data_IF_182888799814
#
_entry.id   IF_182888799814
#
_cell.length_a   1.000
_cell.length_b   1.000
_cell.length_c   1.000
_cell.angle_alpha   90.00
_cell.angle_beta   90.00
_cell.angle_gamma   90.00
#
_symmetry.space_group_name_H-M   'P 1'
#
loop_
_entity.id
_entity.type
_entity.pdbx_description
1 polymer ?
#
# COMPACT_ATOMS: atom_id res chain seq x y z
N UNK A 1 -1.10 -0.73 -20.24
CA UNK A 1 -0.54 -1.04 -18.49
C UNK A 1 0.15 0.21 -17.86
N UNK A 2 1.22 0.58 -18.32
CA UNK A 2 1.08 2.10 -17.01
C UNK A 2 0.42 3.02 -17.57
N UNK A 3 0.05 3.44 -19.25
CA UNK A 3 -1.47 4.17 -19.15
C UNK A 3 -2.91 4.03 -18.62
N UNK A 4 -2.78 2.98 -18.25
CA UNK A 4 -4.27 2.30 -17.30
C UNK A 4 -3.88 2.73 -15.67
N UNK A 5 -3.02 2.82 -15.29
CA UNK A 5 -2.70 3.60 -14.39
C UNK A 5 -2.68 4.84 -13.93
N UNK A 6 -2.08 5.43 -15.07
CA UNK A 6 -2.39 6.50 -15.29
C UNK A 6 -3.63 7.36 -15.60
N UNK A 7 -4.21 6.62 -15.98
CA UNK A 7 -5.93 6.84 -16.40
C UNK A 7 -6.35 6.94 -15.24
N UNK A 8 -6.54 5.75 -14.25
CA UNK A 8 -6.91 5.44 -12.92
C UNK A 8 -6.72 7.05 -12.08
N UNK A 9 -5.52 6.81 -11.82
CA UNK A 9 -4.93 8.35 -11.11
C UNK A 9 -5.74 9.58 -11.41
N UNK A 10 -5.62 9.69 -12.55
CA UNK A 10 -6.30 11.22 -12.98
C UNK A 10 -7.09 11.51 -12.73
N UNK A 11 -8.77 10.32 -12.85
CA UNK A 11 -9.67 9.97 -13.06
C UNK A 11 -10.26 10.14 -11.24
N UNK A 12 -9.23 9.09 -10.72
CA UNK A 12 -9.63 9.24 -8.73
C UNK A 12 -9.47 10.11 -8.37
N UNK A 13 -8.57 10.95 -8.79
CA UNK A 13 -7.11 11.95 -8.29
C UNK A 13 -7.19 11.96 -6.84
N UNK A 14 -6.27 10.82 -6.38
CA UNK A 14 -5.93 10.13 -4.85
C UNK A 14 -5.11 11.08 -4.16
N UNK A 15 -5.16 11.41 -2.61
CA UNK A 15 -4.11 12.61 -2.59
C UNK A 15 -3.02 11.28 -2.04
N UNK A 16 -3.06 9.71 -1.66
CA UNK A 16 -2.62 9.14 -0.86
C UNK A 16 -2.38 7.97 -1.72
N UNK A 17 -1.54 7.72 -2.56
CA UNK A 17 -1.18 5.76 -3.21
C UNK A 17 -0.45 4.91 -2.07
N UNK A 18 -1.29 3.74 -1.94
CA UNK A 18 -0.29 2.80 -0.78
C UNK A 18 0.18 1.32 -2.08
N UNK A 19 0.90 1.35 -2.45
CA UNK A 19 1.78 0.10 -2.96
C UNK A 19 1.57 -1.43 -2.10
N UNK A 20 1.06 -2.51 -2.31
CA UNK A 20 1.60 -3.74 -2.25
C UNK A 20 3.06 -3.91 -1.77
N UNK A 21 3.39 -3.83 -3.36
CA UNK A 21 4.69 -4.68 -3.68
C UNK A 21 5.71 -3.40 -4.35
N UNK A 22 6.78 -3.90 -3.97
CA UNK A 22 8.11 -3.06 -3.92
C UNK A 22 8.99 -3.00 -5.38
N UNK A 23 8.59 -3.81 -6.26
CA UNK A 23 9.32 -3.87 -7.64
C UNK A 23 10.27 -4.58 -7.68
N UNK A 24 10.63 -5.63 -6.48
CA UNK A 24 11.52 -6.51 -6.35
C UNK A 24 11.52 -7.86 -6.35
N UNK A 25 12.49 -8.89 -6.87
CA UNK A 25 11.76 -10.12 -6.78
C UNK A 25 11.45 -10.51 -5.16
N UNK A 26 11.64 -9.97 -4.20
CA UNK A 26 11.16 -9.72 -2.79
C UNK A 26 9.68 -10.33 -3.09
N UNK A 27 8.91 -9.51 -3.61
CA UNK A 27 7.16 -9.83 -3.72
C UNK A 27 6.52 -11.18 -4.61
N UNK A 28 7.64 -11.94 -4.73
CA UNK A 28 7.01 -13.31 -5.22
C UNK A 28 6.61 -13.43 -6.76
N UNK A 29 5.89 -13.81 -7.37
CA UNK A 29 5.79 -13.80 -8.85
C UNK A 29 5.90 -12.69 -9.29
N UNK A 30 6.33 -12.85 -10.74
CA UNK A 30 6.64 -11.67 -11.49
C UNK A 30 5.27 -10.66 -11.89
N UNK A 31 3.94 -10.87 -11.68
CA UNK A 31 2.84 -9.85 -11.48
C UNK A 31 2.85 -8.75 -10.40
N UNK A 32 3.06 -9.67 -9.18
CA UNK A 32 3.42 -8.49 -7.83
C UNK A 32 4.42 -7.38 -8.09
N UNK A 33 5.64 -8.13 -8.74
CA UNK A 33 7.16 -6.78 -9.44
C UNK A 33 6.47 -6.20 -9.96
N UNK A 34 5.92 -6.69 -11.12
CA UNK A 34 5.08 -5.75 -12.23
C UNK A 34 4.33 -4.40 -11.50
N UNK A 35 3.58 -5.15 -10.63
CA UNK A 35 2.55 -4.02 -10.24
C UNK A 35 3.62 -3.08 -9.41
N UNK A 36 4.66 -3.71 -8.73
CA UNK A 36 5.24 -2.79 -7.85
C UNK A 36 6.05 -1.51 -8.18
N UNK A 37 6.74 -1.48 -9.45
CA UNK A 37 7.56 -0.82 -11.05
C UNK A 37 6.25 -0.44 -11.28
N UNK A 38 5.16 -0.50 -11.52
CA UNK A 38 4.43 0.50 -12.62
C UNK A 38 3.67 1.61 -11.41
N UNK A 39 3.40 0.97 -10.16
CA UNK A 39 2.58 2.00 -9.24
C UNK A 39 4.07 3.02 -9.03
N UNK A 40 4.88 2.89 -8.53
CA UNK A 40 5.84 3.49 -8.72
C UNK A 40 5.96 5.05 -10.26
N UNK A 41 6.04 3.88 -11.07
CA UNK A 41 6.37 4.93 -12.23
C UNK A 41 5.11 6.16 -12.74
N UNK A 42 3.27 5.11 -12.45
CA UNK A 42 2.65 6.14 -12.57
C UNK A 42 2.55 6.86 -11.63
N UNK A 43 3.12 6.76 -10.35
CA UNK A 43 2.79 7.81 -9.49
C UNK A 43 3.41 9.29 -10.01
N UNK A 44 4.39 8.70 -10.72
CA UNK A 44 5.47 10.38 -11.51
C UNK A 44 4.55 10.44 -12.87
N UNK A 45 4.40 9.77 -13.67
CA UNK A 45 3.74 10.05 -14.90
C UNK A 45 2.28 10.22 -14.85
N UNK A 46 1.64 10.19 -13.71
CA UNK A 46 0.09 10.58 -13.60
C UNK A 46 0.24 12.38 -13.45
N UNK A 47 1.23 12.90 -12.81
CA UNK A 47 1.68 14.62 -12.59
C UNK A 47 2.31 15.05 -14.08
N UNK A 48 2.75 14.10 -15.20
CA UNK A 48 3.28 14.83 -16.44
C UNK A 48 2.16 15.53 -17.56
N UNK A 49 1.74 16.76 -17.92
CA UNK A 49 1.04 16.61 -18.38
C UNK A 49 1.62 16.62 -20.11
N UNK A 50 2.82 16.24 -20.15
CA UNK A 50 3.15 15.69 -21.71
C UNK A 50 3.01 13.99 -21.93
N UNK A 51 3.05 13.31 -21.07
CA UNK A 51 2.69 12.06 -20.94
C UNK A 51 0.78 11.35 -20.76
N UNK A 52 0.76 10.37 -21.58
CA UNK A 52 -0.64 10.32 -21.66
C UNK A 52 -2.06 10.82 -21.92
N UNK A 53 -1.85 12.38 -22.38
CA UNK A 53 -2.74 13.67 -22.53
C UNK A 53 -3.96 13.30 -22.69
N UNK A 54 -4.29 12.13 -23.45
CA UNK A 54 -5.46 11.17 -23.63
C UNK A 54 -6.21 10.94 -22.53
N UNK A 55 -5.86 10.90 -21.43
CA UNK A 55 -6.75 10.55 -19.80
C UNK A 55 -6.70 11.98 -18.97
N UNK A 56 -6.68 13.24 -19.56
CA UNK A 56 -7.19 14.03 -18.69
C UNK A 56 -6.47 15.05 -18.49
N UNK A 57 -6.67 15.69 -17.36
CA UNK A 57 -5.94 16.97 -16.36
C UNK A 57 -4.55 15.82 -15.76
N UNK A 58 -3.89 16.49 -15.85
CA UNK A 58 -2.25 16.08 -14.88
C UNK A 58 -3.03 15.98 -13.38
N UNK A 59 -2.39 14.69 -12.54
CA UNK A 59 -2.82 14.69 -11.26
C UNK A 59 -1.65 14.26 -9.99
N UNK A 60 -1.20 15.22 -9.54
CA UNK A 60 -0.07 14.65 -8.37
C UNK A 60 -0.55 14.53 -7.27
N UNK A 61 -0.68 12.53 -6.86
CA UNK A 61 -1.05 12.77 -5.72
C UNK A 61 0.34 13.04 -4.68
N UNK A 62 -0.22 13.18 -3.71
CA UNK A 62 0.46 14.08 -1.99
C UNK A 62 1.73 12.97 -1.91
N UNK A 63 1.85 11.39 -1.63
CA UNK A 63 2.63 10.39 -0.66
C UNK A 63 2.44 9.56 -1.68
N UNK A 64 3.52 8.42 -1.93
CA UNK A 64 3.17 7.34 -2.08
C UNK A 64 3.75 6.33 -0.90
N UNK A 65 3.30 5.53 -0.74
CA UNK A 65 3.54 4.50 0.78
C UNK A 65 3.67 2.74 0.16
N UNK A 66 4.33 2.37 0.74
CA UNK A 66 4.62 1.13 0.48
C UNK A 66 4.04 0.21 2.05
N UNK A 67 2.75 -0.84 1.53
CA UNK A 67 2.38 -1.65 2.87
C UNK A 67 2.94 -2.94 2.45
N UNK A 68 4.41 -2.91 2.78
CA UNK A 68 5.44 -4.01 2.84
C UNK A 68 4.98 -4.99 3.76
N UNK A 69 4.89 -6.38 2.84
CA UNK A 69 4.94 -7.82 4.21
C UNK A 69 5.91 -7.00 4.64
N UNK A 70 5.79 -6.47 6.08
CA UNK A 70 6.82 -6.66 6.83
C UNK A 70 6.10 -7.89 7.60
N UNK A 71 7.34 -8.90 7.16
CA UNK A 71 7.07 -10.00 7.80
C UNK A 71 5.44 -10.68 7.52
N UNK A 72 4.82 -11.00 6.70
CA UNK A 72 4.08 -11.91 6.75
C UNK A 72 4.40 -13.36 5.39
N UNK A 73 5.55 -13.68 5.94
CA UNK A 73 5.76 -15.03 5.23
C UNK A 73 5.74 -16.21 6.17
N UNK A 74 4.08 -16.90 5.57
CA UNK A 74 2.88 -17.80 6.33
C UNK A 74 2.26 -17.28 7.06
N UNK A 75 1.65 -15.90 7.11
CA UNK A 75 0.44 -16.35 7.76
C UNK A 75 0.60 -15.73 9.70
N UNK A 76 1.63 -15.94 9.74
CA UNK A 76 2.54 -15.90 11.43
C UNK A 76 2.78 -14.37 10.84
N UNK A 77 2.44 -13.36 11.80
CA UNK A 77 3.31 -12.18 12.26
C UNK A 77 4.51 -12.60 12.36
N UNK A 78 5.59 -11.86 11.53
CA UNK A 78 6.94 -12.43 12.05
C UNK A 78 7.85 -11.25 13.25
N UNK A 79 8.07 -11.38 13.70
CA UNK A 79 8.39 -10.26 15.19
C UNK A 79 8.93 -8.84 14.38
N UNK A 80 8.27 -7.91 14.81
CA UNK A 80 8.22 -6.54 14.00
C UNK A 80 9.56 -6.75 13.75
N UNK A 81 10.25 -6.14 12.41
CA UNK A 81 11.79 -6.53 11.88
C UNK A 81 11.98 -4.90 12.57
N UNK A 82 13.01 -4.63 13.22
CA UNK A 82 13.21 -2.92 13.41
C UNK A 82 13.58 -2.80 12.01
N UNK A 83 12.84 -1.52 11.81
CA UNK A 83 13.08 -0.50 10.95
C UNK A 83 14.48 -0.60 10.32
N UNK A 84 14.72 -1.04 8.88
CA UNK A 84 16.20 -0.89 8.36
C UNK A 84 16.93 0.14 9.00
N UNK A 85 18.07 0.05 9.74
CA UNK A 85 18.74 1.00 10.19
C UNK A 85 20.31 1.43 9.66
N UNK A 86 19.95 2.41 8.41
CA UNK A 86 21.11 2.60 7.43
C UNK A 86 20.98 3.82 6.76
N UNK A 87 21.63 4.39 6.03
CA UNK A 87 22.07 5.68 5.62
C UNK A 87 20.94 5.67 4.50
N UNK A 88 20.61 4.56 3.73
CA UNK A 88 19.40 4.69 3.01
C UNK A 88 18.15 4.12 3.72
N UNK A 89 18.30 4.25 5.04
CA UNK A 89 16.62 3.77 5.47
C UNK A 89 15.34 5.19 5.08
N UNK A 90 14.52 4.38 4.71
CA UNK A 90 13.47 5.62 4.63
C UNK A 90 13.01 6.04 5.94
N UNK A 91 13.45 7.45 6.17
CA UNK A 91 13.40 8.09 7.39
C UNK A 91 11.80 8.36 7.77
N UNK A 92 10.72 8.32 6.98
CA UNK A 92 8.93 8.20 7.61
C UNK A 92 8.12 6.87 7.51
N UNK A 93 8.31 6.16 8.66
CA UNK A 93 7.41 5.06 8.46
C UNK A 93 6.10 5.73 9.48
N UNK A 94 5.13 4.91 8.75
CA UNK A 94 3.67 4.84 10.20
C UNK A 94 3.62 3.51 10.69
N UNK A 95 3.07 3.65 11.79
CA UNK A 95 2.90 2.55 12.47
C UNK A 95 1.48 2.68 13.05
N UNK A 96 0.04 1.94 12.79
CA UNK A 96 -0.93 2.46 13.02
C UNK A 96 -1.53 0.83 13.08
N UNK A 97 -2.65 1.28 14.60
CA UNK A 97 -3.12 -0.15 15.05
C UNK A 97 -4.45 -0.09 14.44
N UNK A 98 -4.35 -0.98 13.44
CA UNK A 98 -5.76 -1.49 13.00
C UNK A 98 -6.40 -2.37 13.20
N UNK A 99 -5.55 -3.09 14.89
CA UNK A 99 -6.61 -4.12 15.86
C UNK A 99 -7.28 -3.34 16.59
N UNK A 100 -7.43 -2.03 17.16
CA UNK A 100 -7.77 -1.03 18.05
C UNK A 100 -9.53 -1.11 17.73
N UNK A 101 -10.17 -1.43 18.70
CA UNK A 101 -11.68 -1.62 19.03
C UNK A 101 -12.29 -0.06 18.20
N UNK A 102 -13.31 0.27 17.45
CA UNK A 102 -13.74 1.13 16.83
C UNK A 102 -15.13 1.28 17.38
N UNK A 103 -15.54 1.76 18.51
CA UNK A 103 -17.18 1.89 19.02
C UNK A 103 -18.05 1.96 18.03
N UNK A 104 -17.93 2.84 17.04
CA UNK A 104 -18.84 3.54 15.62
C UNK A 104 -19.24 2.15 14.81
N UNK A 105 -17.85 1.41 14.72
CA UNK A 105 -18.04 0.34 13.54
C UNK A 105 -18.76 -1.28 14.60
N UNK A 106 -17.98 -1.01 16.18
CA UNK A 106 -18.92 -2.16 16.62
C UNK A 106 -17.63 -3.31 16.32
N UNK A 107 -16.23 -3.07 16.09
CA UNK A 107 -15.37 -4.04 15.33
C UNK A 107 -14.17 -3.04 14.81
N UNK A 108 -12.97 -3.89 15.03
CA UNK A 108 -11.61 -3.35 14.61
C UNK A 108 -11.37 -3.36 12.68
N UNK A 109 -10.85 -2.55 12.39
CA UNK A 109 -10.53 -2.13 10.71
C UNK A 109 -9.59 -3.71 10.46
N UNK A 110 -8.91 -4.35 11.12
CA UNK A 110 -8.70 -5.76 11.20
C UNK A 110 -9.06 -6.65 11.33
N UNK A 111 -10.67 -6.75 11.83
CA UNK A 111 -11.54 -7.65 11.77
C UNK A 111 -12.51 -7.51 10.38
N UNK A 112 -12.43 -5.93 10.04
CA UNK A 112 -13.30 -5.52 8.68
C UNK A 112 -12.03 -6.65 7.79
N UNK A 113 -10.94 -6.34 7.43
CA UNK A 113 -9.92 -6.82 6.65
C UNK A 113 -10.30 -8.33 6.61
N UNK A 114 -10.07 -9.21 7.54
CA UNK A 114 -10.13 -10.35 7.92
C UNK A 114 -11.55 -11.18 7.46
N UNK A 115 -12.67 -10.72 7.75
CA UNK A 115 -14.34 -10.95 6.67
C UNK A 115 -13.83 -10.72 5.48
N UNK A 116 -13.21 -9.41 4.59
CA UNK A 116 -13.09 -9.03 3.48
C UNK A 116 -12.43 -10.57 2.58
N UNK A 117 -11.03 -10.72 3.21
CA UNK A 117 -10.20 -11.77 2.81
C UNK A 117 -10.87 -12.95 3.00
N UNK A 118 -12.03 -13.69 3.59
CA UNK A 118 -12.65 -14.64 4.16
C UNK A 118 -13.66 -14.41 2.77
N UNK A 119 -13.87 -13.67 2.27
CA UNK A 119 -14.89 -14.00 0.61
C UNK A 119 -13.79 -14.30 -0.69
N UNK A 120 -12.83 -14.37 0.44
CA UNK A 120 -11.31 -14.67 -1.60
C UNK A 120 -11.57 -16.64 -1.24
N UNK A 121 -12.99 -16.95 -1.74
CA UNK A 121 -13.34 -18.28 -1.38
C UNK A 121 -12.85 -19.11 -2.11
N UNK A 122 -12.61 -18.72 -3.08
CA UNK A 122 -11.85 -19.88 -4.17
C UNK A 122 -10.21 -20.25 -4.03
N UNK A 123 -9.71 -19.33 -3.06
CA UNK A 123 -8.40 -18.95 -3.19
C UNK A 123 -7.78 -19.50 -1.39
N UNK A 124 -8.65 -20.23 -1.06
CA UNK A 124 -8.54 -20.66 0.36
C UNK A 124 -8.06 -19.93 1.59
N UNK A 125 -8.88 -18.19 1.50
CA UNK A 125 -7.92 -17.35 2.54
C UNK A 125 -9.16 -17.01 3.38
N UNK A 126 -9.51 -18.35 3.91
CA UNK A 126 -10.72 -17.72 4.94
C UNK A 126 -9.36 -17.58 6.26
N UNK A 127 -9.54 -16.93 7.67
CA UNK A 127 -9.34 -16.21 8.78
C UNK A 127 -9.95 -16.09 9.66
N UNK A 128 -9.76 -16.38 10.74
CA UNK A 128 -10.36 -15.56 12.21
C UNK A 128 -10.32 -14.35 12.21
N UNK A 129 -11.08 -13.79 12.45
CA UNK A 129 -11.76 -12.35 13.56
C UNK A 129 -11.31 -11.68 14.76
N UNK A 130 -9.69 -12.50 14.90
CA UNK A 130 -9.46 -11.76 16.03
C UNK A 130 -9.29 -10.38 16.67
N UNK A 131 -9.43 -10.40 17.69
CA UNK A 131 -9.85 -9.28 18.94
C UNK A 131 -8.30 -8.61 19.05
N UNK A 132 -8.10 -7.82 19.47
CA UNK A 132 -6.76 -6.90 20.37
C UNK A 132 -5.96 -5.89 19.27
N UNK A 133 -4.82 -5.40 19.27
CA UNK A 133 -4.07 -4.41 19.04
C UNK A 133 -3.54 -5.19 17.91
N UNK A 134 -3.39 -4.63 16.86
CA UNK A 134 -2.60 -5.79 15.15
C UNK A 134 -2.01 -4.15 14.60
N UNK A 135 -0.89 -4.43 14.68
CA UNK A 135 -0.05 -3.22 13.82
C UNK A 135 -0.03 -3.68 12.33
N UNK A 136 0.04 -2.18 11.66
CA UNK A 136 0.50 -2.22 10.36
C UNK A 136 1.26 -0.98 10.15
N UNK A 137 2.59 -1.45 9.29
CA UNK A 137 3.26 -0.21 8.96
C UNK A 137 3.36 -0.18 7.34
N UNK A 138 3.32 1.46 7.08
CA UNK A 138 3.60 2.16 5.79
C UNK A 138 4.99 2.60 5.97
N UNK A 139 5.95 2.60 4.44
CA UNK A 139 7.09 3.04 4.66
C UNK A 139 6.62 4.58 3.15
N UNK A 140 7.02 5.71 3.86
CA UNK A 140 7.03 6.31 2.60
C UNK A 140 8.00 6.31 1.49
N UNK A 141 7.48 6.22 0.11
CA UNK A 141 8.54 6.09 -1.19
C UNK A 141 8.58 7.29 -1.46
N UNK A 142 7.58 7.95 -1.92
CA UNK A 142 7.42 9.24 -2.58
C UNK A 142 6.55 9.88 -1.74
N UNK A 143 7.11 11.45 -1.63
CA UNK A 143 6.17 12.81 -1.76
C UNK A 143 6.48 14.21 -2.33
N UNK A 144 5.34 14.39 -2.05
CA UNK A 144 5.46 16.12 -3.45
C UNK A 144 5.02 17.26 -2.24
N UNK A 145 5.15 16.72 -1.27
CA UNK A 145 4.35 17.96 -0.38
C UNK A 145 5.65 18.00 0.70
N UNK A 146 6.09 19.04 1.11
CA UNK A 146 6.86 19.49 2.60
C UNK A 146 6.30 19.02 3.58
N UNK A 147 6.63 18.96 4.69
CA UNK A 147 5.91 19.12 6.20
C UNK A 147 5.83 20.66 6.35
N UNK A 148 4.86 21.08 6.81
CA UNK A 148 4.78 22.32 7.63
C UNK A 148 5.47 22.57 8.58
#
# INVERSE_FOLDING_TARGET
MLGDFVRVIRYFRPEIIISRFTGTPRDGHGHHQVAGIITQEAFKAAADPARFPEYGKPWQAKKLYLNGMGNEQNGQAAPAQPPPSGPTAPSAGLTINVGEFDPDLGRSYSQIASEGRSLHRSQAQGSAQDAGPRQTRLQLVQKTVNAA
#
